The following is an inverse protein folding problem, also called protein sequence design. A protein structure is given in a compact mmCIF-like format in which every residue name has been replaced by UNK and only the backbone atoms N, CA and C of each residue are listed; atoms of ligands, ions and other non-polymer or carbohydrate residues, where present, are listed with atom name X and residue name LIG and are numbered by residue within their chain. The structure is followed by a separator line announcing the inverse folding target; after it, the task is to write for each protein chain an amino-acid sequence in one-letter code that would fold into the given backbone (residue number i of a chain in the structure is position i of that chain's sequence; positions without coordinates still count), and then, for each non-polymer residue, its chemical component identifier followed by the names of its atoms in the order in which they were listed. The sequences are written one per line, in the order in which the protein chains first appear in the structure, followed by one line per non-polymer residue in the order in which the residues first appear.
data_IF_822460757178
#
_entry.id   IF_822460757178
#
_cell.length_a   1.000
_cell.length_b   1.000
_cell.length_c   1.000
_cell.angle_alpha   90.00
_cell.angle_beta   90.00
_cell.angle_gamma   90.00
#
_symmetry.space_group_name_H-M   'P 1'
#
loop_
_entity.id
_entity.type
_entity.pdbx_description
1 polymer ?
#
# COMPACT_ATOMS: atom_id res chain seq x y z
N UNK A 1 -1.39 -2.44 16.93
CA UNK A 1 -0.44 -1.65 16.10
C UNK A 1 -0.78 -1.99 14.97
N UNK A 2 -0.56 -1.06 13.51
CA UNK A 2 -0.35 -1.52 12.76
C UNK A 2 0.47 -2.08 12.17
N UNK A 3 1.67 -1.06 12.23
CA UNK A 3 3.21 -1.79 12.39
C UNK A 3 3.03 -2.54 13.50
N UNK A 4 3.10 -4.03 13.05
CA UNK A 4 3.08 -5.33 14.34
C UNK A 4 4.46 -5.65 14.54
N UNK A 5 5.66 -5.40 13.07
CA UNK A 5 6.95 -5.83 13.39
C UNK A 5 7.32 -5.84 12.16
N UNK A 6 8.75 -4.58 12.18
CA UNK A 6 9.51 -4.21 11.34
C UNK A 6 11.25 -4.53 11.45
N UNK A 7 12.02 -4.90 10.75
CA UNK A 7 13.04 -5.82 11.46
C UNK A 7 13.97 -5.90 10.03
N UNK A 8 15.50 -4.96 10.17
CA UNK A 8 16.06 -6.12 9.58
C UNK A 8 16.52 -7.51 9.84
N UNK A 9 17.25 -8.05 8.63
CA UNK A 9 17.54 -9.58 9.17
C UNK A 9 19.02 -9.92 8.58
N UNK A 10 19.66 -10.81 8.78
CA UNK A 10 20.34 -10.94 7.46
C UNK A 10 20.30 -12.95 7.21
N UNK A 11 20.27 -12.83 6.42
CA UNK A 11 19.80 -14.54 5.16
C UNK A 11 20.04 -14.64 4.15
N UNK A 12 21.67 -15.69 4.19
CA UNK A 12 22.37 -16.04 3.33
C UNK A 12 23.15 -15.19 3.18
N UNK A 13 23.69 -14.42 3.84
CA UNK A 13 24.84 -13.31 3.29
C UNK A 13 23.99 -12.02 2.83
N UNK A 14 22.93 -12.06 2.49
CA UNK A 14 21.91 -10.86 2.41
C UNK A 14 20.85 -10.22 3.47
N UNK A 15 21.09 -8.92 3.15
CA UNK A 15 20.01 -7.91 4.05
C UNK A 15 18.89 -7.59 4.09
N UNK A 16 17.67 -8.92 4.44
CA UNK A 16 17.10 -8.53 4.27
C UNK A 16 15.85 -7.64 5.30
N UNK A 17 14.63 -6.89 4.86
CA UNK A 17 14.08 -5.71 5.61
C UNK A 17 12.26 -6.29 5.91
N UNK A 18 12.16 -6.72 6.99
CA UNK A 18 10.84 -7.82 6.75
C UNK A 18 9.88 -6.60 7.64
N UNK A 19 9.18 -6.62 6.49
CA UNK A 19 7.75 -5.45 7.73
C UNK A 19 6.60 -6.40 7.92
N UNK A 20 5.94 -6.35 9.00
CA UNK A 20 4.24 -7.16 9.18
C UNK A 20 4.10 -5.86 9.39
N UNK A 21 2.53 -5.57 8.41
CA UNK A 21 1.82 -4.95 8.55
C UNK A 21 0.15 -5.65 8.57
N UNK A 22 -0.54 -5.11 9.60
CA UNK A 22 -1.94 -5.09 9.48
C UNK A 22 -3.17 -4.83 9.39
N UNK A 23 -3.12 -3.45 9.27
CA UNK A 23 -4.00 -2.59 8.81
C UNK A 23 -3.43 -1.36 8.26
N UNK A 24 -4.26 -0.86 7.24
CA UNK A 24 -3.82 0.79 6.83
C UNK A 24 -5.09 1.63 7.60
N UNK A 25 -4.30 1.97 9.06
CA UNK A 25 -5.33 3.05 9.78
C UNK A 25 -4.46 4.40 9.60
N UNK A 26 -5.06 5.44 9.07
CA UNK A 26 -4.84 6.75 8.57
C UNK A 26 -4.16 7.57 10.27
N UNK A 27 -4.60 6.67 11.23
CA UNK A 27 -3.60 7.42 12.41
C UNK A 27 -2.97 7.08 12.81
N UNK A 28 -2.43 5.85 11.96
CA UNK A 28 -1.01 5.16 12.10
C UNK A 28 -0.18 5.62 10.90
N UNK A 29 -0.35 5.91 9.82
CA UNK A 29 0.85 6.46 8.89
C UNK A 29 1.86 6.99 9.51
N UNK A 30 2.00 7.92 10.22
CA UNK A 30 2.93 8.25 10.71
C UNK A 30 4.04 6.72 11.34
N UNK A 31 3.78 6.15 11.63
CA UNK A 31 4.24 4.94 12.40
C UNK A 31 4.35 4.30 11.39
N UNK A 32 3.92 4.00 10.12
CA UNK A 32 4.03 2.91 9.04
C UNK A 32 5.65 4.00 8.29
N UNK A 33 5.55 5.26 8.15
CA UNK A 33 6.64 6.22 7.55
C UNK A 33 7.96 6.01 8.15
N UNK A 34 7.94 5.87 9.66
CA UNK A 34 8.83 6.11 10.82
C UNK A 34 10.02 4.66 10.59
N UNK A 35 9.05 3.14 10.65
CA UNK A 35 8.98 2.01 9.87
C UNK A 35 10.02 1.99 9.08
N UNK A 36 9.28 2.59 7.46
CA UNK A 36 9.66 2.33 6.34
C UNK A 36 11.48 3.05 6.83
N UNK A 37 11.69 4.84 6.90
CA UNK A 37 12.71 4.91 7.12
C UNK A 37 13.57 4.43 7.77
N UNK A 38 13.24 4.42 8.49
CA UNK A 38 14.71 3.04 8.87
C UNK A 38 14.60 1.83 8.96
N UNK A 39 13.88 1.05 8.23
CA UNK A 39 14.46 -0.26 7.41
C UNK A 39 15.08 -0.42 6.01
N UNK A 40 14.72 0.53 5.34
CA UNK A 40 15.26 1.39 3.84
C UNK A 40 16.65 1.86 4.15
N UNK A 41 16.97 2.83 5.27
CA UNK A 41 18.14 3.31 5.45
C UNK A 41 19.20 2.27 5.63
N UNK A 42 19.09 1.23 6.34
CA UNK A 42 19.77 0.31 6.32
C UNK A 42 20.21 -0.55 4.86
N UNK A 43 19.51 -0.34 3.75
CA UNK A 43 20.25 -0.56 2.51
C UNK A 43 20.01 -2.10 2.14
N UNK A 44 18.67 -2.54 2.62
CA UNK A 44 18.73 -4.14 2.75
C UNK A 44 18.62 -4.24 0.98
N UNK A 45 19.07 -5.98 1.06
CA UNK A 45 19.14 -6.36 -0.67
C UNK A 45 17.68 -6.37 -1.22
N UNK A 46 16.72 -7.27 -0.45
CA UNK A 46 15.20 -7.95 -0.18
C UNK A 46 14.86 -7.09 0.44
N UNK A 47 13.10 -6.93 0.02
CA UNK A 47 12.23 -6.68 0.96
C UNK A 47 10.71 -7.77 1.42
N UNK A 48 10.80 -7.99 2.57
CA UNK A 48 9.43 -9.09 2.86
C UNK A 48 8.45 -7.82 3.21
N UNK A 49 7.21 -7.43 2.66
CA UNK A 49 5.75 -7.28 3.17
C UNK A 49 5.05 -7.98 3.16
N UNK A 50 4.73 -8.36 4.63
CA UNK A 50 3.90 -9.50 4.96
C UNK A 50 2.28 -8.72 5.20
N UNK A 51 1.26 -8.84 4.17
CA UNK A 51 -0.08 -8.29 3.97
C UNK A 51 -0.70 -9.81 4.75
N UNK A 52 -0.38 -10.76 5.46
CA UNK A 52 -1.18 -12.26 5.42
C UNK A 52 -2.73 -11.92 6.39
N UNK A 53 -2.48 -10.48 7.28
CA UNK A 53 -3.25 -10.87 8.45
C UNK A 53 -4.08 -9.29 7.80
N UNK A 54 -3.98 -8.79 6.95
CA UNK A 54 -3.87 -6.90 6.85
C UNK A 54 -4.95 -6.71 5.56
N UNK A 55 -6.54 -6.60 6.05
CA UNK A 55 -7.95 -6.48 5.48
C UNK A 55 -8.14 -5.56 4.65
N UNK A 56 -7.18 -4.65 4.69
CA UNK A 56 -7.29 -3.43 3.84
C UNK A 56 -7.14 -2.00 4.80
N UNK A 57 -7.99 -1.16 4.48
CA UNK A 57 -7.58 0.45 5.38
C UNK A 57 -7.86 1.53 4.45
N UNK A 58 -7.50 2.64 4.77
CA UNK A 58 -6.68 3.83 4.22
C UNK A 58 -6.13 3.89 2.81
N UNK A 59 -6.87 4.22 1.84
CA UNK A 59 -6.08 4.64 0.33
C UNK A 59 -4.93 5.51 0.25
N UNK A 60 -4.71 6.50 1.20
CA UNK A 60 -4.36 7.64 1.25
C UNK A 60 -2.69 7.13 2.01
N UNK A 61 -2.96 5.91 3.13
CA UNK A 61 -2.24 5.01 3.77
C UNK A 61 -1.35 3.97 2.58
N UNK A 62 -1.90 3.35 1.69
CA UNK A 62 -1.81 2.07 0.77
C UNK A 62 -0.49 3.26 -0.31
N UNK A 63 -1.00 4.71 -0.22
CA UNK A 63 -0.35 5.48 -1.08
C UNK A 63 1.00 6.30 -0.94
N UNK A 64 1.13 5.60 0.90
CA UNK A 64 2.25 6.42 1.17
C UNK A 64 3.21 5.11 1.06
N UNK A 65 2.66 3.81 1.74
CA UNK A 65 3.50 2.52 1.61
C UNK A 65 4.07 2.32 0.27
N UNK A 66 3.55 2.65 -0.79
CA UNK A 66 3.48 2.33 -2.53
C UNK A 66 4.40 3.32 -2.44
N UNK A 67 4.57 4.59 -2.53
CA UNK A 67 5.48 5.54 -2.56
C UNK A 67 7.39 5.60 -2.02
N UNK A 68 7.22 4.62 -0.74
CA UNK A 68 8.38 4.42 -0.47
C UNK A 68 9.47 3.05 -0.82
N UNK A 69 7.85 2.36 -1.59
CA UNK A 69 8.53 0.66 -2.29
C UNK A 69 8.68 0.85 -3.59
N UNK A 70 8.34 2.22 -4.29
CA UNK A 70 8.68 2.58 -5.69
C UNK A 70 9.80 2.73 -6.12
N UNK A 71 10.54 2.59 -7.15
CA UNK A 71 11.58 3.13 -7.90
C UNK A 71 11.38 4.42 -7.88
N UNK A 72 12.75 4.99 -6.97
CA UNK A 72 13.20 6.65 -7.89
C UNK A 72 12.21 6.86 -9.71
N UNK A 73 12.40 6.40 -10.15
CA UNK A 73 11.73 6.84 -11.71
C UNK A 73 10.79 6.55 -11.51
N UNK A 74 9.67 5.83 -10.65
CA UNK A 74 8.14 6.17 -11.30
C UNK A 74 7.94 7.39 -9.88
N UNK A 75 8.18 8.33 -9.25
CA UNK A 75 7.72 9.42 -8.84
C UNK A 75 6.86 9.94 -9.29
N UNK A 76 6.21 11.00 -9.28
CA UNK A 76 5.24 12.22 -9.59
C UNK A 76 4.33 11.19 -11.27
N UNK A 77 4.54 9.49 -11.13
CA UNK A 77 3.56 9.23 -12.36
C UNK A 77 2.42 8.85 -11.49
N UNK A 78 1.83 8.03 -12.82
CA UNK A 78 0.52 7.29 -11.82
C UNK A 78 0.33 6.51 -10.54
N UNK A 79 0.11 5.95 -9.76
CA UNK A 79 0.23 4.92 -8.43
C UNK A 79 -1.07 4.39 -8.63
N UNK A 80 -1.88 4.98 -8.27
CA UNK A 80 -3.82 4.56 -8.54
C UNK A 80 -4.05 5.40 -9.25
N UNK A 81 -5.67 5.27 -9.76
CA UNK A 81 -6.90 5.40 -10.10
C UNK A 81 -8.12 5.18 -9.55
N UNK A 82 -8.97 6.00 -8.77
CA UNK A 82 -10.07 5.43 -7.90
C UNK A 82 -11.49 6.23 -9.39
N UNK A 83 -11.90 5.34 -9.69
CA UNK A 83 -12.82 5.07 -11.16
C UNK A 83 -14.47 5.30 -10.23
N UNK A 84 -14.92 6.44 -10.27
CA UNK A 84 -16.30 6.80 -9.68
C UNK A 84 -17.34 6.44 -10.40
N UNK A 85 -18.26 6.11 -9.92
CA UNK A 85 -19.46 5.63 -10.76
C UNK A 85 -20.27 7.05 -11.57
N UNK A 86 -21.75 7.02 -12.05
CA UNK A 86 -22.05 8.19 -12.86
C UNK A 86 -22.74 9.67 -11.83
N UNK A 87 -22.62 9.30 -10.72
CA UNK A 87 -23.21 10.30 -9.55
C UNK A 87 -22.09 11.24 -8.52
N UNK A 88 -20.71 10.47 -8.78
CA UNK A 88 -19.07 11.79 -8.79
C UNK A 88 -19.02 11.80 -9.59
N UNK A 89 -18.46 12.88 -9.73
CA UNK A 89 -18.27 13.79 -11.62
C UNK A 89 -16.71 13.50 -11.81
N UNK A 90 -16.35 13.13 -10.65
CA UNK A 90 -14.47 13.33 -10.94
C UNK A 90 -13.78 12.31 -10.23
N UNK A 91 -13.15 11.65 -11.24
CA UNK A 91 -12.30 10.52 -11.09
C UNK A 91 -10.75 10.96 -10.26
N UNK A 92 -10.19 10.06 -9.03
CA UNK A 92 -9.36 10.51 -8.46
C UNK A 92 -8.20 9.81 -8.78
N UNK A 93 -6.94 10.33 -9.03
CA UNK A 93 -5.79 9.81 -9.44
C UNK A 93 -5.02 10.53 -8.33
N UNK A 94 -4.36 9.28 -7.70
CA UNK A 94 -2.92 9.30 -6.98
C UNK A 94 -1.71 9.21 -7.99
N UNK A 95 -0.76 9.84 -7.26
CA UNK A 95 0.53 9.55 -7.65
C UNK A 95 1.66 9.21 -6.44
N UNK A 96 2.92 8.44 -7.06
CA UNK A 96 3.57 8.46 -6.43
C UNK A 96 4.33 10.08 -5.81
N UNK A 97 3.80 10.61 -4.43
CA UNK A 97 4.15 11.84 -4.01
C UNK A 97 5.79 11.55 -3.28
N UNK A 98 6.64 12.68 -3.77
CA UNK A 98 8.04 12.31 -2.64
C UNK A 98 8.11 13.35 -1.81
N UNK A 99 6.84 13.97 -1.66
CA UNK A 99 6.70 15.33 -0.09
C UNK A 99 6.41 14.02 0.85
N UNK A 100 5.70 12.26 0.41
CA UNK A 100 5.30 11.87 1.49
C UNK A 100 6.15 10.81 1.92
N UNK A 101 7.69 10.82 1.15
CA UNK A 101 8.64 10.07 2.00
C UNK A 101 9.29 11.07 3.30
N UNK A 102 9.38 12.34 2.77
CA UNK A 102 9.82 12.97 4.52
C UNK A 102 10.96 13.24 4.64
N UNK A 103 12.18 13.33 3.62
CA UNK A 103 13.02 13.57 3.56
C UNK A 103 14.11 12.07 2.95
N UNK A 104 13.22 11.04 3.51
CA UNK A 104 13.90 9.61 3.18
C UNK A 104 13.92 9.52 1.51
N UNK A 105 14.74 8.16 1.59
CA UNK A 105 14.80 7.91 -0.09
C UNK A 105 14.09 6.97 -0.14
N UNK A 106 13.82 6.64 -1.82
CA UNK A 106 13.07 5.75 -2.09
C UNK A 106 13.63 4.19 -1.77
N UNK A 107 13.06 3.08 -1.96
CA UNK A 107 13.91 1.63 -1.39
C UNK A 107 14.56 1.81 -2.80
N UNK A 108 15.85 1.01 -2.24
CA UNK A 108 16.65 -0.12 -3.53
C UNK A 108 16.51 -0.71 -2.86
N UNK A 109 16.06 -2.43 -3.54
CA UNK A 109 16.45 -3.56 -3.77
C UNK A 109 16.49 -4.52 -4.93
N UNK A 110 16.64 -5.88 -4.30
CA UNK A 110 16.59 -6.70 -5.67
C UNK A 110 15.46 -7.41 -6.08
N UNK A 111 14.06 -7.42 -4.92
CA UNK A 111 13.28 -8.12 -5.02
C UNK A 111 12.07 -7.79 -3.75
N UNK A 112 10.73 -7.21 -4.43
CA UNK A 112 9.54 -7.44 -3.07
C UNK A 112 9.18 -8.54 -3.12
N UNK A 113 9.23 -9.23 -1.69
CA UNK A 113 8.15 -10.17 -1.62
C UNK A 113 7.44 -10.02 -0.68
N UNK A 114 6.67 -9.95 -1.33
CA UNK A 114 4.82 -9.82 -0.33
C UNK A 114 4.04 -10.61 -0.20
N UNK A 115 3.74 -11.22 1.35
CA UNK A 115 3.43 -12.44 1.70
C UNK A 115 1.82 -12.33 1.65
N UNK A 116 0.86 -12.97 1.24
CA UNK A 116 -0.49 -12.93 0.92
C UNK A 116 -1.47 -14.44 1.61
N UNK A 117 -2.73 -13.62 1.77
CA UNK A 117 -3.52 -15.01 2.67
C UNK A 117 -4.71 -14.58 1.92
N UNK A 118 -5.75 -15.29 1.81
CA UNK A 118 -7.46 -14.73 1.64
C UNK A 118 -7.83 -13.63 2.44
N UNK A 119 -7.24 -13.48 3.55
CA UNK A 119 -7.27 -12.21 4.35
C UNK A 119 -6.77 -11.32 3.70
N UNK A 120 -5.98 -10.98 2.97
CA UNK A 120 -5.49 -9.29 2.42
C UNK A 120 -6.43 -9.42 1.29
N UNK A 121 -6.66 -8.20 1.51
CA UNK A 121 -7.84 -7.22 1.21
C UNK A 121 -7.28 -5.81 0.73
N UNK A 122 -8.58 -5.37 -0.38
CA UNK A 122 -8.89 -3.86 -0.69
C UNK A 122 -7.07 -2.82 -0.86
N UNK A 123 -7.18 -2.42 0.45
CA UNK A 123 -5.86 -1.11 -0.04
C UNK A 123 -4.44 -2.20 0.28
N UNK A 124 -4.64 -3.17 1.05
CA UNK A 124 -3.45 -4.63 0.39
C UNK A 124 -3.48 -4.61 -0.74
N UNK A 125 -4.47 -5.26 -1.89
CA UNK A 125 -4.27 -4.91 -3.05
C UNK A 125 -4.06 -4.49 -3.78
N UNK A 126 -4.87 -2.92 -3.72
CA UNK A 126 -4.57 -1.75 -4.20
C UNK A 126 -2.40 -1.66 -4.10
N UNK A 127 -2.15 -2.06 -3.07
CA UNK A 127 -0.93 -1.82 -2.55
C UNK A 127 0.12 -3.18 -3.86
N UNK A 128 0.00 -3.84 -3.81
CA UNK A 128 0.44 -4.94 -4.84
C UNK A 128 0.17 -4.53 -6.29
N UNK A 129 -1.24 -4.51 -6.29
CA UNK A 129 -1.59 -4.18 -8.24
C UNK A 129 -1.14 -2.78 -8.25
N UNK A 130 -0.48 -1.64 -7.38
CA UNK A 130 0.23 -0.83 -8.20
C UNK A 130 1.25 -0.38 -8.24
N UNK A 131 2.14 -1.30 -7.70
CA UNK A 131 3.44 -2.05 -7.68
C UNK A 131 4.01 -1.82 -9.23
N UNK A 132 2.61 -3.70 -9.12
CA UNK A 132 3.48 -4.04 -10.43
C UNK A 132 4.11 -3.66 -11.82
N UNK A 133 3.22 -2.26 -12.36
CA UNK A 133 3.70 -1.81 -13.59
C UNK A 133 5.19 -1.23 -13.35
N UNK A 134 5.31 -0.82 -12.01
CA UNK A 134 7.10 -0.49 -12.10
C UNK A 134 8.17 -1.13 -11.24
N UNK A 135 7.12 -1.97 -10.46
CA UNK A 135 8.30 -2.70 -9.85
C UNK A 135 9.01 -4.19 -11.38
N UNK A 136 7.75 -4.48 -11.68
CA UNK A 136 7.16 -6.20 -12.68
C UNK A 136 7.81 -7.39 -11.96
N UNK A 137 9.24 -7.91 -12.96
CA UNK A 137 9.16 -9.45 -12.15
C UNK A 137 10.33 -9.17 -10.53
N UNK A 138 10.23 -7.94 -10.30
CA UNK A 138 10.85 -8.11 -9.07
C UNK A 138 9.70 -7.98 -7.77
N UNK A 139 8.45 -7.92 -8.46
CA UNK A 139 7.20 -7.91 -7.12
C UNK A 139 7.00 -9.36 -7.27
N UNK A 140 7.33 -10.12 -6.24
CA UNK A 140 6.93 -11.90 -5.95
C UNK A 140 5.69 -12.13 -4.84
N UNK A 141 5.10 -12.10 -5.27
CA UNK A 141 2.87 -12.72 -4.39
C UNK A 141 3.83 -13.91 -3.95
N UNK A 142 3.59 -14.17 -2.38
CA UNK A 142 4.45 -16.00 -2.30
C UNK A 142 2.55 -16.26 -0.84
N UNK A 143 1.69 -16.96 -1.17
CA UNK A 143 1.19 -17.13 -0.63
C UNK A 143 -0.52 -17.66 -0.91
N UNK A 144 -1.51 -17.29 -0.32
CA UNK A 144 -2.55 -17.58 -0.91
C UNK A 144 -3.33 -16.54 -2.04
N UNK A 145 -4.22 -16.94 -2.65
CA UNK A 145 -5.10 -15.63 -3.47
C UNK A 145 -5.48 -14.82 -2.63
N UNK A 146 -5.29 -13.42 -2.87
CA UNK A 146 -6.19 -12.41 -1.96
C UNK A 146 -7.93 -12.25 -1.99
N UNK A 147 -8.44 -11.67 -1.28
CA UNK A 147 -10.11 -11.50 -1.15
C UNK A 147 -10.39 -11.12 -2.15
N UNK A 148 -9.82 -10.53 -3.41
CA UNK A 148 -10.38 -9.66 -4.72
C UNK A 148 -11.28 -8.62 -4.76
N UNK A 149 -10.60 -7.72 -3.63
CA UNK A 149 -11.91 -6.52 -3.57
C UNK A 149 -10.88 -5.35 -4.23
N UNK A 150 -11.64 -5.30 -5.62
CA UNK A 150 -10.78 -4.03 -6.29
C UNK A 150 -11.82 -3.07 -6.14
N UNK A 151 -12.50 -2.78 -4.79
CA UNK A 151 -13.33 -1.66 -5.22
C UNK A 151 -13.10 -0.59 -3.88
N UNK A 152 -13.46 0.56 -4.05
CA UNK A 152 -13.00 1.86 -2.90
C UNK A 152 -14.89 2.13 -2.19
N UNK A 153 -14.96 2.18 -1.26
CA UNK A 153 -16.15 2.57 -0.30
C UNK A 153 -15.53 4.41 0.49
N UNK A 154 -16.71 4.72 0.28
CA UNK A 154 -17.05 6.36 0.80
C UNK A 154 -17.65 6.14 2.34
N UNK A 155 -17.43 6.42 3.41
CA UNK A 155 -18.24 6.98 4.22
C UNK A 155 -18.68 8.20 4.31
N UNK A 156 -20.26 7.88 4.47
CA UNK A 156 -21.64 8.79 4.63
C UNK A 156 -22.18 9.30 6.10
N UNK A 157 -21.97 10.22 6.36
CA UNK A 157 -22.40 10.45 7.88
C UNK A 157 -23.78 11.47 7.40
N UNK A 158 -24.77 11.78 8.72
CA UNK A 158 -25.56 12.54 9.01
C UNK A 158 -25.47 13.38 10.35
N UNK A 159 -25.32 14.20 10.06
CA UNK A 159 -24.99 15.44 11.71
C UNK A 159 -26.27 14.60 12.82
N UNK A 160 -27.90 14.87 11.81
CA UNK A 160 -28.89 14.47 12.38
C UNK A 160 -28.77 13.13 13.47
N UNK A 161 -27.98 12.02 12.66
CA UNK A 161 -27.82 10.95 13.26
C UNK A 161 -26.12 10.16 13.59
N UNK A 162 -25.42 11.39 14.39
CA UNK A 162 -24.22 11.45 14.51
C UNK A 162 -23.74 9.70 14.11
N UNK A 163 -24.34 8.39 15.07
CA UNK A 163 -23.97 7.24 15.53
C UNK A 163 -24.30 6.36 14.65
N UNK A 164 -24.66 7.33 13.21
CA UNK A 164 -24.38 6.16 12.37
C UNK A 164 -23.96 6.41 11.10
N UNK A 165 -23.02 5.40 10.47
CA UNK A 165 -22.32 5.23 9.21
C UNK A 165 -22.52 4.59 7.80
N UNK A 166 -22.84 5.25 6.89
CA UNK A 166 -22.85 4.39 6.37
C UNK A 166 -21.26 4.36 4.93
N UNK A 167 -21.18 2.77 4.81
CA UNK A 167 -20.06 2.67 3.84
C UNK A 167 -20.02 2.03 2.33
N UNK A 168 -20.50 3.11 1.62
CA UNK A 168 -20.98 2.99 0.28
C UNK A 168 -20.03 2.59 -0.80
N UNK A 169 -20.08 1.33 -1.60
CA UNK A 169 -18.89 1.13 -2.69
C UNK A 169 -19.75 2.49 -3.39
N UNK A 170 -18.44 3.27 -3.66
CA UNK A 170 -18.50 4.34 -5.15
C UNK A 170 -17.58 4.41 -6.04
N UNK A 171 -16.58 4.00 -5.96
CA UNK A 171 -15.37 3.89 -7.19
C UNK A 171 -14.83 2.28 -7.34
N UNK A 172 -14.10 1.96 -8.49
CA UNK A 172 -13.21 0.70 -8.55
C UNK A 172 -12.21 1.48 -8.88
N UNK A 173 -11.12 0.88 -8.04
CA UNK A 173 -9.32 0.83 -8.13
C UNK A 173 -8.85 0.32 -9.81
N UNK A 174 -7.80 0.89 -9.82
CA UNK A 174 -7.06 0.07 -10.83
C UNK A 174 -5.61 1.13 -10.70
N UNK A 175 -5.14 0.59 -11.87
CA UNK A 175 -3.32 0.70 -11.36
C UNK A 175 -3.04 1.45 -12.53
N UNK A 176 -2.05 2.11 -12.98
CA UNK A 176 -1.26 2.96 -13.83
C UNK A 176 -2.11 2.78 -15.46
N UNK A 177 -1.70 1.07 -15.45
CA UNK A 177 -2.01 0.43 -16.54
C UNK A 177 -3.86 0.07 -16.89
N UNK A 178 -4.38 0.84 -16.26
CA UNK A 178 -6.23 0.13 -16.08
C UNK A 178 -6.48 -0.76 -15.38
N UNK A 179 -5.49 -1.63 -14.85
CA UNK A 179 -5.84 -3.15 -14.34
C UNK A 179 -6.69 -2.90 -12.85
#
# INVERSE_FOLDING_TARGET
PSVYLAKTINVGGKKVFYLMYNAFEAEETESLQQALTQGLAESPDDVILDLRYNPGGSVSTAITLNTFLAPASAMNQTCAKLIFNDKIKEDATYKFDPSLLNGAQNASFNHLYVLTSSNTASASELVINCLRPYLGEKLLQIGENTFGKNVAQSKITNDAYPLIEFWLTTAYVSNAEGN
#
